data_IF_216978627253
#
_entry.id   IF_216978627253
#
_cell.length_a   1.000
_cell.length_b   1.000
_cell.length_c   1.000
_cell.angle_alpha   90.00
_cell.angle_beta   90.00
_cell.angle_gamma   90.00
#
_symmetry.space_group_name_H-M   'P 1'
#
loop_
_entity.id
_entity.type
_entity.pdbx_description
1 polymer ?
#
# COMPACT_ATOMS: atom_id res chain seq x y z
N UNK A 1 14.17 21.73 7.26
CA UNK A 1 13.95 21.36 8.64
C UNK A 1 13.95 19.73 8.68
N UNK A 2 15.42 19.20 10.03
CA UNK A 2 15.72 17.92 10.20
C UNK A 2 14.93 17.63 11.51
N UNK A 3 14.70 16.63 11.84
CA UNK A 3 13.90 16.27 12.56
C UNK A 3 15.06 15.49 13.53
N UNK A 4 16.13 15.17 13.31
CA UNK A 4 17.33 14.43 13.92
C UNK A 4 17.71 15.07 14.95
N UNK A 5 18.42 14.99 16.42
CA UNK A 5 19.04 15.78 17.22
C UNK A 5 20.85 15.16 16.85
N UNK A 6 21.74 16.00 17.27
CA UNK A 6 22.75 15.57 17.38
C UNK A 6 23.61 14.73 18.44
N UNK A 7 23.74 13.43 18.58
CA UNK A 7 24.10 13.13 20.07
C UNK A 7 25.35 13.52 19.96
N UNK A 8 26.67 13.14 21.21
CA UNK A 8 27.20 13.73 22.15
C UNK A 8 28.58 13.06 21.19
N UNK A 9 28.66 12.22 20.18
CA UNK A 9 29.51 11.13 19.67
C UNK A 9 29.02 11.37 17.94
N UNK A 10 28.12 12.80 17.27
CA UNK A 10 28.13 13.18 16.87
C UNK A 10 27.59 12.86 15.56
N UNK A 11 26.56 11.58 15.87
CA UNK A 11 25.45 11.41 15.19
C UNK A 11 24.46 10.99 15.40
N UNK A 12 23.78 11.42 14.53
CA UNK A 12 22.25 11.88 14.12
C UNK A 12 21.20 10.83 14.67
N UNK A 13 20.46 11.25 15.93
CA UNK A 13 19.87 10.63 16.51
C UNK A 13 18.18 11.14 16.58
N UNK A 14 16.92 10.27 15.79
CA UNK A 14 15.44 10.71 15.60
C UNK A 14 15.05 10.57 17.56
N UNK A 15 14.53 11.18 17.75
CA UNK A 15 13.73 11.67 19.02
C UNK A 15 12.52 10.70 18.83
N UNK A 16 11.76 9.68 19.86
CA UNK A 16 10.84 8.91 19.43
C UNK A 16 9.48 9.64 19.54
N UNK A 17 9.10 10.62 19.76
CA UNK A 17 7.99 11.80 19.64
C UNK A 17 8.56 11.87 17.84
N UNK A 18 9.17 12.11 17.74
CA UNK A 18 9.71 12.65 16.13
C UNK A 18 9.46 11.42 14.96
N UNK A 19 9.06 10.33 16.08
CA UNK A 19 8.79 8.88 14.65
C UNK A 19 7.82 8.94 13.70
N UNK A 20 7.03 9.62 14.75
CA UNK A 20 5.09 9.58 13.62
C UNK A 20 5.71 10.65 12.62
N UNK A 21 5.70 11.23 12.80
CA UNK A 21 6.14 12.69 12.43
C UNK A 21 7.12 12.45 10.55
N UNK A 22 8.14 11.68 10.77
CA UNK A 22 9.20 11.30 10.15
C UNK A 22 8.62 10.68 9.06
N UNK A 23 8.10 9.30 10.08
CA UNK A 23 7.36 8.36 8.66
C UNK A 23 6.45 8.77 8.03
N UNK A 24 5.39 9.77 8.43
CA UNK A 24 4.40 9.83 7.54
C UNK A 24 4.69 11.14 6.57
N UNK A 25 6.11 11.72 7.01
CA UNK A 25 6.74 12.29 6.19
C UNK A 25 7.37 11.73 4.64
N UNK A 26 7.76 10.72 5.27
CA UNK A 26 8.49 9.75 4.19
C UNK A 26 7.48 8.94 3.21
N UNK A 27 6.35 8.58 3.81
CA UNK A 27 5.31 7.38 3.26
C UNK A 27 3.71 7.88 3.08
N UNK A 28 4.34 9.54 3.40
CA UNK A 28 2.78 9.87 3.48
C UNK A 28 1.66 9.24 4.58
N UNK A 29 -0.09 9.73 4.56
CA UNK A 29 -1.03 9.85 5.66
C UNK A 29 -1.23 8.68 5.96
N UNK A 30 -1.05 7.46 4.52
CA UNK A 30 -1.73 6.49 4.73
C UNK A 30 -1.15 5.07 6.27
N UNK A 31 0.40 5.56 6.50
CA UNK A 31 1.14 5.33 7.35
C UNK A 31 0.66 5.80 8.91
N UNK A 32 0.00 6.79 9.06
CA UNK A 32 -0.16 7.60 10.25
C UNK A 32 -0.60 6.76 11.80
N UNK A 33 -1.59 5.60 10.95
CA UNK A 33 -2.09 4.82 11.90
C UNK A 33 -1.12 4.17 12.69
N UNK A 34 -0.40 3.46 11.95
CA UNK A 34 1.14 2.28 12.02
C UNK A 34 1.60 2.71 12.94
N UNK A 35 2.34 4.43 12.22
CA UNK A 35 3.26 5.58 12.88
C UNK A 35 2.93 5.34 14.13
N UNK A 36 1.76 5.69 14.56
CA UNK A 36 1.64 6.00 15.99
C UNK A 36 1.11 4.91 16.80
N UNK A 37 0.80 3.71 16.68
CA UNK A 37 1.12 2.44 16.72
C UNK A 37 2.49 2.26 17.71
N UNK A 38 3.34 2.27 16.57
CA UNK A 38 4.75 2.34 16.58
C UNK A 38 5.65 2.82 18.01
N UNK A 39 5.09 4.75 17.66
CA UNK A 39 5.48 5.54 18.98
C UNK A 39 4.89 4.77 20.01
N UNK A 40 3.75 4.53 20.23
CA UNK A 40 3.44 3.70 21.41
C UNK A 40 4.08 2.52 22.18
N UNK A 41 4.27 2.20 20.88
CA UNK A 41 5.00 0.71 21.50
C UNK A 41 6.84 1.30 21.71
N UNK A 42 7.41 2.47 21.35
CA UNK A 42 8.52 2.70 21.87
C UNK A 42 8.33 3.41 23.44
N UNK A 43 7.59 3.95 23.04
CA UNK A 43 7.11 4.46 25.03
C UNK A 43 6.59 3.45 25.49
N UNK A 44 6.24 2.54 25.14
CA UNK A 44 5.71 1.32 26.18
C UNK A 44 7.25 0.52 26.48
N UNK A 45 8.15 0.72 25.95
CA UNK A 45 9.37 0.27 25.89
C UNK A 45 9.32 -1.46 25.39
N UNK A 46 8.54 -1.54 24.14
CA UNK A 46 7.78 -3.16 23.57
C UNK A 46 8.88 -2.43 22.22
N UNK A 47 9.47 -2.05 21.62
CA UNK A 47 9.98 -1.53 20.34
C UNK A 47 10.81 -2.29 20.09
N UNK A 48 12.43 -2.81 20.02
CA UNK A 48 13.02 -3.84 19.76
C UNK A 48 13.69 -4.48 20.47
N UNK A 49 14.13 -6.04 20.14
CA UNK A 49 15.26 -6.41 20.85
C UNK A 49 16.42 -5.75 21.52
N UNK A 50 16.93 -5.82 22.89
CA UNK A 50 18.19 -4.72 23.43
C UNK A 50 19.37 -4.96 23.08
N UNK A 51 19.46 -4.86 21.69
CA UNK A 51 20.42 -5.27 20.98
C UNK A 51 21.35 -4.10 20.63
N UNK A 52 21.27 -3.05 20.80
CA UNK A 52 21.70 -1.52 20.80
C UNK A 52 20.81 -0.07 21.96
N UNK A 53 20.24 -0.50 22.63
CA UNK A 53 19.33 0.14 23.72
C UNK A 53 19.78 0.23 24.90
N UNK A 54 21.00 1.07 25.35
CA UNK A 54 21.50 1.60 26.35
C UNK A 54 22.04 2.62 26.11
N UNK A 55 21.06 3.76 26.59
CA UNK A 55 21.50 4.95 27.46
C UNK A 55 21.34 4.65 28.95
N UNK A 56 21.75 5.04 29.57
CA UNK A 56 21.55 4.44 31.43
C UNK A 56 20.72 5.37 31.81
N UNK A 57 19.80 4.94 32.69
CA UNK A 57 19.22 5.22 33.64
C UNK A 57 18.40 6.65 33.14
N UNK A 58 16.78 6.88 32.60
CA UNK A 58 16.85 8.47 32.60
C UNK A 58 16.57 9.21 31.32
N UNK A 59 17.35 9.06 30.14
CA UNK A 59 17.26 9.78 28.83
C UNK A 59 16.22 9.60 27.91
N UNK A 60 15.62 10.34 27.26
CA UNK A 60 14.53 9.67 26.33
C UNK A 60 15.27 9.14 25.13
N UNK A 61 14.65 7.67 24.71
CA UNK A 61 15.02 6.32 23.91
C UNK A 61 15.12 7.41 22.67
N UNK A 62 16.09 7.62 22.47
CA UNK A 62 16.10 8.29 20.73
C UNK A 62 16.85 7.45 20.18
N UNK A 63 16.14 7.61 18.79
CA UNK A 63 16.43 5.72 17.75
C UNK A 63 18.04 6.01 16.93
N UNK A 64 18.52 5.71 16.44
CA UNK A 64 19.71 6.02 15.52
C UNK A 64 19.05 5.47 13.98
N UNK A 65 20.22 6.08 12.86
CA UNK A 65 19.48 5.69 11.87
C UNK A 65 19.06 4.57 11.47
N UNK A 66 19.91 3.22 11.93
CA UNK A 66 19.73 1.97 11.38
C UNK A 66 18.44 1.45 12.56
N UNK A 67 17.99 1.79 13.29
CA UNK A 67 16.98 1.90 14.74
C UNK A 67 15.42 2.14 13.48
N UNK A 68 16.03 3.52 12.96
CA UNK A 68 14.71 3.97 12.19
C UNK A 68 14.78 3.31 10.71
N UNK A 69 15.51 2.85 9.90
CA UNK A 69 15.28 2.01 8.84
C UNK A 69 14.25 0.57 9.18
N UNK A 70 14.60 0.14 10.84
CA UNK A 70 13.92 -1.03 10.97
C UNK A 70 12.45 -0.73 11.23
N UNK A 71 12.12 0.44 11.44
CA UNK A 71 10.56 0.95 11.54
C UNK A 71 10.20 1.33 10.57
N UNK A 72 11.01 1.83 9.63
CA UNK A 72 10.37 2.51 8.27
C UNK A 72 10.11 0.78 7.80
N UNK A 73 10.73 -0.21 7.71
CA UNK A 73 10.48 -1.65 6.89
C UNK A 73 9.64 -2.39 7.71
N UNK A 74 9.51 -2.30 8.78
CA UNK A 74 7.87 -2.63 9.79
C UNK A 74 6.86 -2.01 9.42
N UNK A 75 6.61 -0.53 9.19
CA UNK A 75 5.69 -0.10 8.82
C UNK A 75 5.31 -0.20 7.00
N UNK A 76 6.30 -0.46 6.48
CA UNK A 76 6.27 -1.16 5.17
C UNK A 76 5.22 -2.45 5.09
N UNK A 77 5.88 -3.00 5.92
CA UNK A 77 5.08 -4.53 5.90
C UNK A 77 3.55 -4.86 6.57
N UNK A 78 3.51 -4.30 7.42
CA UNK A 78 2.08 -3.46 8.12
C UNK A 78 1.25 -2.69 7.27
N UNK A 79 1.48 -2.13 6.34
CA UNK A 79 0.53 -1.63 5.22
C UNK A 79 0.38 -2.79 4.31
N UNK A 80 0.92 -3.39 3.75
CA UNK A 80 1.35 -4.36 3.00
C UNK A 80 0.60 -5.53 3.42
N UNK A 81 0.08 -5.72 4.60
CA UNK A 81 -0.22 -6.81 5.85
C UNK A 81 -2.13 -6.67 5.21
N UNK A 82 -2.23 -5.39 5.57
CA UNK A 82 -3.47 -4.22 5.88
C UNK A 82 -4.14 -4.73 4.39
N UNK A 83 -3.09 -4.11 3.21
CA UNK A 83 -3.85 -4.02 1.85
C UNK A 83 -4.26 -5.27 1.35
N UNK A 84 -3.11 -6.24 1.70
CA UNK A 84 -3.30 -7.93 1.12
C UNK A 84 -4.82 -8.66 1.97
N UNK A 85 -4.65 -7.89 3.17
CA UNK A 85 -6.34 -8.76 3.80
C UNK A 85 -7.57 -7.78 3.26
N UNK A 86 -7.56 -6.58 2.97
CA UNK A 86 -8.38 -6.02 2.26
C UNK A 86 -8.68 -6.44 0.96
N UNK A 87 -7.98 -6.54 0.48
CA UNK A 87 -7.67 -7.08 -0.90
C UNK A 87 -8.49 -8.64 -0.95
N UNK A 88 -7.82 -9.62 -0.09
CA UNK A 88 -8.12 -11.16 -0.23
C UNK A 88 -9.59 -10.77 0.70
N UNK A 89 -10.13 -9.89 1.76
CA UNK A 89 -11.54 -10.13 1.99
C UNK A 89 -12.23 -9.08 1.33
N UNK A 90 -12.01 -8.56 0.61
CA UNK A 90 -13.07 -7.29 -0.16
C UNK A 90 -13.04 -7.63 -1.65
N UNK A 91 -12.44 -8.33 -2.39
CA UNK A 91 -12.41 -8.78 -3.28
C UNK A 91 -12.14 -10.84 -3.85
N UNK A 92 -13.31 -11.44 -3.32
CA UNK A 92 -13.59 -12.47 -3.20
C UNK A 92 -13.16 -13.37 -5.26
N UNK A 93 -12.21 -13.55 -5.13
CA UNK A 93 -11.41 -15.03 -5.80
C UNK A 93 -10.45 -14.34 -7.14
N UNK A 94 -9.67 -14.71 -7.02
CA UNK A 94 -9.19 -15.24 -7.86
C UNK A 94 -7.80 -16.27 -7.44
N UNK A 95 -6.88 -16.07 -6.14
CA UNK A 95 -6.07 -16.89 -5.99
C UNK A 95 -6.07 -17.41 -4.79
N UNK A 96 -6.18 -18.96 -5.01
CA UNK A 96 -5.81 -20.48 -4.14
C UNK A 96 -6.42 -20.70 -3.11
N UNK A 97 -7.35 -21.47 -3.36
CA UNK A 97 -8.10 -22.63 -2.43
C UNK A 97 -7.58 -23.95 -2.71
N UNK A 98 -6.85 -24.53 -1.56
CA UNK A 98 -6.51 -25.70 -1.49
C UNK A 98 -7.17 -26.89 -1.34
N UNK A 99 -7.37 -27.59 -2.22
CA UNK A 99 -8.24 -28.77 -1.80
C UNK A 99 -9.28 -29.12 -0.58
N UNK A 100 -10.83 -29.28 -1.34
CA UNK A 100 -11.43 -29.45 -0.30
C UNK A 100 -12.73 -30.66 -1.52
N UNK A 101 -13.56 -31.80 -0.90
CA UNK A 101 -14.12 -32.42 -2.02
C UNK A 101 -15.31 -32.00 -2.40
N UNK A 102 -15.77 -32.59 -2.88
CA UNK A 102 -16.91 -32.26 -4.49
C UNK A 102 -17.65 -31.87 -3.33
N UNK A 103 -18.65 -30.94 -3.69
CA UNK A 103 -20.27 -30.67 -3.68
C UNK A 103 -20.69 -29.89 -4.95
N UNK A 104 -21.76 -30.39 -4.65
CA UNK A 104 -22.61 -30.87 -5.83
C UNK A 104 -22.93 -29.39 -6.81
N UNK A 105 -22.66 -29.52 -8.16
CA UNK A 105 -23.22 -28.89 -9.76
C UNK A 105 -23.86 -28.18 -9.59
N UNK A 106 -24.34 -27.16 -8.60
CA UNK A 106 -25.64 -26.63 -9.22
C UNK A 106 -25.44 -25.16 -9.91
N UNK A 107 -25.14 -24.89 -10.94
CA UNK A 107 -24.78 -23.87 -12.06
C UNK A 107 -26.03 -23.21 -11.35
N UNK A 108 -25.25 -21.54 -12.31
CA UNK A 108 -26.49 -20.30 -12.40
C UNK A 108 -27.13 -19.53 -11.55
N UNK A 109 -26.76 -18.58 -11.37
CA UNK A 109 -27.04 -17.09 -11.10
C UNK A 109 -26.15 -16.66 -10.07
N UNK A 110 -24.99 -16.27 -10.04
CA UNK A 110 -23.94 -14.94 -9.32
C UNK A 110 -23.25 -14.36 -10.43
N UNK A 111 -23.46 -13.92 -11.82
CA UNK A 111 -23.24 -13.46 -12.66
C UNK A 111 -24.00 -12.24 -13.03
N UNK A 112 -24.76 -11.87 -12.57
CA UNK A 112 -26.12 -11.05 -13.13
C UNK A 112 -26.17 -9.47 -12.76
N UNK A 113 -25.48 -9.33 -11.30
CA UNK A 113 -25.38 -8.73 -10.45
C UNK A 113 -24.39 -7.03 -11.46
N UNK A 114 -24.71 -6.96 -12.38
CA UNK A 114 -24.40 -5.29 -12.71
C UNK A 114 -23.20 -4.93 -14.25
N UNK A 115 -23.84 -5.54 -15.34
CA UNK A 115 -22.99 -5.79 -16.15
C UNK A 115 -23.67 -4.21 -16.60
N UNK A 116 -24.72 -3.32 -16.30
CA UNK A 116 -24.61 -2.23 -16.57
C UNK A 116 -24.00 -1.20 -15.93
N UNK A 117 -24.06 -1.50 -15.01
CA UNK A 117 -23.04 -0.36 -14.78
C UNK A 117 -21.48 -0.67 -15.14
N UNK A 118 -20.64 -1.63 -15.47
CA UNK A 118 -20.14 -1.68 -16.23
C UNK A 118 -19.95 -1.24 -17.40
N UNK A 119 -21.19 -1.43 -18.33
CA UNK A 119 -21.16 -1.23 -19.46
C UNK A 119 -21.00 0.28 -19.94
N UNK A 120 -21.99 1.19 -18.74
CA UNK A 120 -22.47 2.44 -18.51
C UNK A 120 -20.99 2.91 -18.31
N UNK A 121 -20.00 2.68 -17.93
CA UNK A 121 -18.83 3.34 -16.94
C UNK A 121 -17.64 3.26 -18.40
N UNK A 122 -17.95 1.98 -19.08
CA UNK A 122 -16.89 2.20 -20.22
C UNK A 122 -17.58 3.16 -21.36
N UNK A 123 -18.52 3.39 -21.69
CA UNK A 123 -19.35 4.42 -22.28
C UNK A 123 -19.04 5.83 -21.93
N UNK A 124 -18.41 6.16 -20.79
CA UNK A 124 -17.99 7.30 -20.43
C UNK A 124 -16.37 7.73 -21.08
N UNK A 125 -16.07 6.34 -21.17
CA UNK A 125 -14.48 6.82 -22.09
C UNK A 125 -14.71 6.28 -23.72
N UNK A 126 -15.07 5.35 -23.76
CA UNK A 126 -15.50 5.00 -25.29
C UNK A 126 -16.06 6.73 -25.81
N UNK A 127 -15.37 7.16 -26.41
CA UNK A 127 -16.11 8.25 -27.24
C UNK A 127 -15.68 8.07 -28.81
N UNK A 128 -15.23 6.94 -29.30
CA UNK A 128 -15.58 6.36 -30.51
C UNK A 128 -17.41 5.51 -31.15
N UNK A 129 -17.61 5.28 -29.45
CA UNK A 129 -18.86 4.53 -29.67
C UNK A 129 -18.43 2.99 -30.13
N UNK A 130 -17.26 2.34 -30.24
CA UNK A 130 -16.46 1.44 -31.05
C UNK A 130 -16.64 -0.13 -29.95
N UNK A 131 -17.43 -0.14 -28.88
CA UNK A 131 -17.64 -0.68 -27.76
C UNK A 131 -16.00 -1.69 -27.31
N UNK A 132 -14.77 -1.11 -27.54
CA UNK A 132 -13.88 -0.98 -27.26
C UNK A 132 -12.93 0.65 -26.88
N UNK A 133 -11.99 0.07 -25.99
CA UNK A 133 -11.49 1.58 -25.51
C UNK A 133 -9.91 1.26 -26.04
N UNK A 134 -9.43 2.88 -27.08
CA UNK A 134 -8.56 2.32 -27.69
C UNK A 134 -7.10 3.32 -26.76
N UNK A 135 -5.51 3.25 -27.41
CA UNK A 135 -5.10 3.60 -26.53
C UNK A 135 -4.93 5.03 -26.06
N UNK A 136 -5.59 5.94 -26.65
CA UNK A 136 -5.80 7.60 -26.79
C UNK A 136 -6.96 7.73 -25.95
N UNK A 137 -8.04 7.24 -25.55
CA UNK A 137 -9.34 6.81 -24.84
C UNK A 137 -8.47 6.27 -23.29
N UNK A 138 -7.90 5.51 -23.71
CA UNK A 138 -7.60 5.26 -21.80
C UNK A 138 -6.47 6.50 -21.37
N UNK A 139 -5.61 6.51 -22.20
CA UNK A 139 -4.52 7.70 -22.04
C UNK A 139 -5.14 8.72 -21.49
N UNK A 140 -6.91 9.62 -22.39
CA UNK A 140 -7.71 10.77 -21.54
C UNK A 140 -8.38 10.21 -20.29
N UNK A 141 -8.72 8.67 -20.00
CA UNK A 141 -9.25 8.57 -19.11
C UNK A 141 -8.03 8.07 -17.69
N UNK A 142 -7.36 7.50 -17.74
CA UNK A 142 -5.90 7.83 -16.84
C UNK A 142 -5.73 9.25 -16.20
N UNK A 143 -5.71 10.45 -16.84
CA UNK A 143 -5.27 11.57 -17.37
C UNK A 143 -6.50 12.51 -15.90
N UNK A 144 -7.47 11.91 -16.71
CA UNK A 144 -8.52 12.38 -15.23
C UNK A 144 -8.99 11.96 -13.81
N UNK A 145 -8.19 10.38 -14.00
CA UNK A 145 -7.87 10.22 -12.95
C UNK A 145 -6.60 10.78 -12.12
N UNK A 146 -5.59 11.29 -12.44
CA UNK A 146 -4.68 12.06 -11.81
C UNK A 146 -3.06 11.61 -12.27
N UNK A 147 -3.52 10.12 -13.13
CA UNK A 147 -2.08 9.28 -13.69
C UNK A 147 -1.69 9.70 -14.69
N UNK A 148 0.12 9.98 -14.89
CA UNK A 148 0.23 10.49 -15.94
C UNK A 148 1.51 8.76 -17.13
N UNK A 149 0.41 7.71 -17.39
CA UNK A 149 1.28 6.98 -17.96
C UNK A 149 2.20 7.22 -19.03
N UNK A 150 3.52 6.75 -19.08
CA UNK A 150 4.02 6.50 -20.42
C UNK A 150 3.65 5.58 -21.48
N UNK A 151 3.71 6.24 -22.27
CA UNK A 151 2.85 5.51 -23.78
C UNK A 151 3.59 3.62 -23.78
N UNK A 152 4.60 3.00 -23.05
CA UNK A 152 5.15 2.14 -23.32
C UNK A 152 4.17 1.58 -22.27
N UNK A 153 4.02 2.26 -21.12
CA UNK A 153 2.94 1.08 -20.32
C UNK A 153 1.84 1.16 -20.50
N UNK A 154 1.20 2.05 -21.55
CA UNK A 154 -0.35 2.17 -21.81
C UNK A 154 -0.27 0.55 -22.82
N UNK A 155 0.78 0.54 -23.43
CA UNK A 155 0.96 -0.16 -24.90
C UNK A 155 0.91 -2.04 -23.98
N UNK A 156 1.70 -1.93 -22.81
CA UNK A 156 2.07 -3.39 -22.28
C UNK A 156 0.94 -3.79 -21.53
N UNK A 157 0.02 -2.92 -21.06
CA UNK A 157 -1.72 -3.22 -20.37
C UNK A 157 -2.22 -3.59 -21.19
N UNK A 158 -2.51 -3.06 -22.60
CA UNK A 158 -3.80 -3.23 -23.65
C UNK A 158 -3.09 -4.71 -24.16
N UNK A 159 -2.32 -4.83 -24.94
CA UNK A 159 -1.28 -6.14 -24.77
C UNK A 159 -1.96 -7.31 -23.70
N UNK A 160 -1.55 -6.91 -22.95
CA UNK A 160 -1.78 -8.38 -21.73
C UNK A 160 -3.56 -8.26 -21.49
N UNK A 161 -4.25 -7.22 -21.73
CA UNK A 161 -5.93 -7.72 -21.62
C UNK A 161 -6.51 -7.97 -22.88
N UNK A 162 -5.64 -7.76 -24.28
CA UNK A 162 -6.33 -7.61 -25.41
C UNK A 162 -6.03 -9.71 -26.07
N UNK A 163 -5.07 -10.17 -25.28
CA UNK A 163 -4.46 -11.76 -25.75
C UNK A 163 -5.45 -12.70 -25.31
N UNK A 164 -6.23 -12.35 -24.11
CA UNK A 164 -6.87 -13.82 -23.59
C UNK A 164 -7.94 -14.07 -24.52
N UNK A 165 -7.46 -15.41 -25.10
CA UNK A 165 -8.68 -15.93 -26.71
C UNK A 165 -10.02 -16.51 -25.51
#
# INVERSE_FOLDING_TARGET
DCFCVRAKDGELMLPPDKLCDCLVRVFGLAVADHASQLGALLESGQGLQKSSLATAEGEPECLNFAELLIFARRIREDQMKTLRKEFDSGFGGFASRPNSPERPRGGDNMQLRDRRAEVEEFAKYDHDQSGTISERELRSAMRRHGYTPLRTVLQEVLEEVLDDP
#
